data_IF_108192405019
#
_entry.id   IF_108192405019
#
_cell.length_a   1.000
_cell.length_b   1.000
_cell.length_c   1.000
_cell.angle_alpha   90.00
_cell.angle_beta   90.00
_cell.angle_gamma   90.00
#
_symmetry.space_group_name_H-M   'P 1'
#
loop_
_entity.id
_entity.type
_entity.pdbx_description
1 polymer ?
#
# COMPACT_ATOMS: atom_id res chain seq x y z
N UNK A 1 -23.59 45.06 -9.62
CA UNK A 1 -23.33 43.40 -9.25
C UNK A 1 -23.13 42.88 -10.29
N UNK A 2 -22.14 41.90 -10.03
CA UNK A 2 -21.97 40.18 -10.38
C UNK A 2 -21.43 39.99 -12.05
N UNK A 3 -20.85 40.58 -12.61
CA UNK A 3 -20.42 40.32 -13.74
C UNK A 3 -19.05 39.16 -13.72
N UNK A 4 -17.94 39.59 -12.37
CA UNK A 4 -17.01 39.20 -11.87
C UNK A 4 -17.13 37.44 -11.72
N UNK A 5 -18.24 37.21 -11.32
CA UNK A 5 -18.63 35.91 -10.74
C UNK A 5 -19.42 34.88 -11.83
N UNK A 6 -19.87 35.74 -12.72
CA UNK A 6 -20.30 34.57 -14.00
C UNK A 6 -18.96 34.23 -15.20
N UNK A 7 -17.71 35.52 -15.05
CA UNK A 7 -16.77 34.87 -15.94
C UNK A 7 -15.96 33.58 -15.04
N UNK A 8 -15.74 33.65 -13.98
CA UNK A 8 -14.89 32.74 -12.84
C UNK A 8 -15.75 31.25 -13.06
N UNK A 9 -16.89 31.00 -13.18
CA UNK A 9 -18.40 29.83 -13.37
C UNK A 9 -18.63 29.40 -15.03
N UNK A 10 -18.09 30.37 -16.03
CA UNK A 10 -17.85 29.46 -17.24
C UNK A 10 -16.23 28.90 -17.55
N UNK A 11 -15.07 29.84 -17.05
CA UNK A 11 -13.67 28.77 -16.73
C UNK A 11 -14.09 27.73 -16.32
N UNK A 12 -14.34 27.59 -15.32
CA UNK A 12 -14.53 26.60 -14.23
C UNK A 12 -15.12 25.50 -15.16
N UNK A 13 -17.04 25.56 -15.85
CA UNK A 13 -17.16 24.76 -16.75
C UNK A 13 -16.64 24.48 -17.39
N UNK A 14 -15.59 25.25 -18.33
CA UNK A 14 -14.89 24.80 -19.76
C UNK A 14 -14.22 23.71 -19.55
N UNK A 15 -13.26 23.82 -18.09
CA UNK A 15 -12.05 22.94 -17.68
C UNK A 15 -12.82 22.08 -17.35
N UNK A 16 -14.37 21.58 -16.01
CA UNK A 16 -14.90 20.59 -16.43
C UNK A 16 -15.32 19.49 -16.94
N UNK A 17 -15.76 20.39 -18.76
CA UNK A 17 -16.08 19.97 -19.79
C UNK A 17 -15.02 19.22 -20.57
N UNK A 18 -13.81 19.57 -20.47
CA UNK A 18 -12.24 19.09 -21.10
C UNK A 18 -12.27 18.07 -20.22
N UNK A 19 -12.03 18.24 -18.84
CA UNK A 19 -11.39 16.78 -18.40
C UNK A 19 -12.78 15.82 -18.15
N UNK A 20 -14.18 16.05 -18.26
CA UNK A 20 -14.88 15.05 -18.57
C UNK A 20 -14.64 14.18 -20.13
N UNK A 21 -14.96 15.20 -20.57
CA UNK A 21 -14.59 14.40 -22.09
C UNK A 21 -12.93 13.95 -22.08
N UNK A 22 -12.07 13.79 -21.81
CA UNK A 22 -10.84 13.65 -22.01
C UNK A 22 -11.13 12.31 -20.73
N UNK A 23 -11.49 12.39 -19.43
CA UNK A 23 -12.19 11.07 -18.53
C UNK A 23 -12.35 9.91 -19.73
N UNK A 24 -14.08 10.15 -20.32
CA UNK A 24 -14.17 9.50 -20.97
C UNK A 24 -13.98 9.05 -22.22
N UNK A 25 -13.19 9.68 -22.51
CA UNK A 25 -12.25 8.86 -23.61
C UNK A 25 -11.10 8.41 -23.41
N UNK A 26 -10.73 8.32 -22.34
CA UNK A 26 -9.86 7.57 -21.18
C UNK A 26 -10.72 6.22 -21.01
N UNK A 27 -11.66 6.16 -20.90
CA UNK A 27 -12.77 5.29 -20.66
C UNK A 27 -13.06 4.14 -21.70
N UNK A 28 -13.45 4.92 -22.83
CA UNK A 28 -13.44 4.20 -24.26
C UNK A 28 -12.44 3.59 -24.53
N UNK A 29 -11.05 3.90 -24.64
CA UNK A 29 -10.03 3.42 -24.46
C UNK A 29 -9.45 1.87 -23.98
N UNK A 30 -9.53 2.37 -22.27
CA UNK A 30 -9.87 1.05 -21.79
C UNK A 30 -10.98 0.05 -22.17
N UNK A 31 -12.00 0.15 -22.73
CA UNK A 31 -12.91 -0.77 -22.77
C UNK A 31 -12.75 -1.27 -24.22
N UNK A 32 -12.07 -0.99 -24.69
CA UNK A 32 -11.55 -1.33 -26.24
C UNK A 32 -10.46 -1.27 -26.86
N UNK A 33 -9.55 -2.39 -26.53
CA UNK A 33 -7.81 -2.79 -26.40
C UNK A 33 -7.73 -2.57 -28.04
N UNK A 34 -8.87 -2.44 -29.23
CA UNK A 34 -8.53 -2.64 -30.45
C UNK A 34 -8.54 -0.90 -31.10
N UNK A 35 -9.23 -0.28 -30.15
CA UNK A 35 -9.64 1.34 -30.56
C UNK A 35 -8.15 2.11 -29.89
N UNK A 36 -7.61 1.39 -28.67
CA UNK A 36 -6.12 2.13 -27.93
C UNK A 36 -5.09 1.94 -29.06
N UNK A 37 -4.92 0.98 -29.92
CA UNK A 37 -4.14 -0.03 -30.33
C UNK A 37 -4.02 1.19 -32.23
N UNK A 38 -5.02 1.54 -32.25
CA UNK A 38 -5.28 2.50 -33.69
C UNK A 38 -4.19 3.77 -33.45
N UNK A 39 -5.19 4.28 -31.39
CA UNK A 39 -3.87 5.57 -31.34
C UNK A 39 -3.00 4.98 -30.92
N UNK A 40 -2.32 4.29 -30.49
CA UNK A 40 -1.11 3.44 -29.73
C UNK A 40 -0.71 2.39 -29.79
N UNK A 41 0.28 1.85 -31.02
CA UNK A 41 0.90 1.30 -31.82
C UNK A 41 1.34 -0.14 -30.49
N UNK A 42 1.76 1.03 -29.89
CA UNK A 42 2.48 -0.05 -28.46
C UNK A 42 1.45 -0.25 -27.08
N UNK A 43 0.54 -0.32 -27.72
CA UNK A 43 -1.01 -0.39 -26.35
C UNK A 43 -1.14 -1.59 -25.97
N UNK A 44 -0.41 -2.53 -26.45
CA UNK A 44 -0.48 -4.09 -25.70
C UNK A 44 0.41 -4.67 -25.40
N UNK A 45 1.53 -3.31 -25.21
CA UNK A 45 2.98 -3.44 -24.35
C UNK A 45 2.33 -3.53 -23.18
N UNK A 46 2.92 -4.90 -22.18
CA UNK A 46 3.07 -4.80 -20.91
C UNK A 46 3.36 -3.83 -19.71
N UNK A 47 4.59 -3.20 -20.54
CA UNK A 47 4.95 -2.10 -19.68
C UNK A 47 4.31 -0.84 -20.40
N UNK A 48 3.02 -0.68 -21.01
CA UNK A 48 2.63 0.39 -21.28
C UNK A 48 2.03 1.22 -20.14
N UNK A 49 2.05 2.17 -19.97
CA UNK A 49 1.47 3.02 -19.13
C UNK A 49 1.08 4.42 -19.37
N UNK A 50 -0.53 4.45 -19.46
CA UNK A 50 -1.44 5.51 -19.77
C UNK A 50 -2.45 6.09 -19.01
N UNK A 51 -3.07 7.09 -19.59
CA UNK A 51 -4.45 6.99 -18.78
C UNK A 51 -5.43 5.85 -19.08
N UNK A 52 -5.76 5.54 -19.85
CA UNK A 52 -6.28 4.22 -19.89
C UNK A 52 -6.17 3.03 -19.96
N UNK A 53 -5.19 2.45 -19.63
CA UNK A 53 -4.61 1.66 -18.72
C UNK A 53 -4.41 1.72 -17.27
N UNK A 54 -4.15 3.24 -16.77
CA UNK A 54 -4.63 3.11 -15.35
C UNK A 54 -5.95 3.00 -14.74
N UNK A 55 -6.84 3.53 -15.52
CA UNK A 55 -8.16 3.10 -15.35
C UNK A 55 -8.67 2.08 -15.50
N UNK A 56 -8.70 1.18 -16.55
CA UNK A 56 -8.56 -0.07 -16.15
C UNK A 56 -8.26 -1.19 -15.12
N UNK A 57 -6.42 -0.88 -15.14
CA UNK A 57 -6.13 -1.25 -13.88
C UNK A 57 -6.67 -1.06 -12.62
N UNK A 58 -6.80 -0.04 -12.50
CA UNK A 58 -7.27 0.62 -11.12
C UNK A 58 -6.04 1.44 -10.43
N UNK A 59 -4.90 1.35 -11.09
CA UNK A 59 -3.45 1.51 -10.61
C UNK A 59 -3.39 2.86 -10.14
N UNK A 60 -3.75 3.87 -9.51
CA UNK A 60 -4.03 5.34 -9.00
C UNK A 60 -3.11 5.18 -8.13
N UNK A 61 -2.53 4.37 -7.15
CA UNK A 61 -1.77 4.03 -6.32
C UNK A 61 -0.39 3.78 -6.85
N UNK A 62 0.89 5.03 -7.31
CA UNK A 62 1.82 4.74 -7.82
C UNK A 62 2.70 5.71 -7.09
N UNK A 63 2.44 6.03 -5.56
CA UNK A 63 3.13 6.05 -4.49
C UNK A 63 3.63 4.39 -4.54
N UNK A 64 5.46 4.37 -5.01
CA UNK A 64 6.14 3.05 -4.60
C UNK A 64 5.97 2.91 -2.95
N UNK A 65 4.65 1.97 -2.77
CA UNK A 65 4.66 1.72 -1.97
C UNK A 65 6.13 0.74 -0.95
N UNK A 66 6.50 1.36 0.03
CA UNK A 66 7.97 0.83 0.31
C UNK A 66 7.20 -0.32 0.95
N UNK A 67 8.21 -1.28 0.39
CA UNK A 67 7.91 -2.98 0.92
C UNK A 67 7.24 -2.80 2.63
N UNK A 68 6.50 -3.78 2.45
CA UNK A 68 6.22 -3.59 4.14
C UNK A 68 7.04 -4.05 4.97
N UNK A 69 7.74 -5.48 4.41
CA UNK A 69 8.55 -6.10 4.92
C UNK A 69 9.97 -5.82 4.48
N UNK A 70 10.70 -5.13 4.98
CA UNK A 70 12.75 -4.58 4.85
C UNK A 70 13.19 -5.46 5.14
N UNK A 71 14.57 -6.14 4.60
CA UNK A 71 15.66 -6.91 4.97
C UNK A 71 16.15 -6.34 6.80
N UNK A 72 16.10 -7.13 7.19
CA UNK A 72 16.82 -7.05 8.65
C UNK A 72 17.86 -5.66 8.36
N UNK A 73 17.63 -4.46 8.68
CA UNK A 73 18.72 -3.37 8.91
C UNK A 73 19.71 -3.91 9.96
N UNK A 74 21.09 -3.98 9.64
CA UNK A 74 22.21 -4.24 10.92
C UNK A 74 21.59 -2.79 12.02
N UNK A 75 21.65 -3.71 13.70
CA UNK A 75 21.42 -2.52 14.05
C UNK A 75 22.63 -1.34 14.16
N UNK A 76 22.46 -0.34 13.96
CA UNK A 76 23.19 0.53 15.15
C UNK A 76 24.01 0.09 16.31
N UNK A 77 24.79 0.01 16.46
CA UNK A 77 25.13 -0.50 18.25
C UNK A 77 25.45 1.13 18.89
N UNK A 78 24.26 1.64 19.27
CA UNK A 78 23.92 2.43 19.77
C UNK A 78 24.88 2.58 21.61
N UNK A 79 25.23 1.47 21.66
CA UNK A 79 25.40 1.09 23.33
C UNK A 79 26.74 0.15 23.19
N UNK A 80 27.97 -0.31 23.62
CA UNK A 80 28.76 -1.59 24.17
C UNK A 80 27.80 -1.92 25.03
N UNK A 81 26.91 -3.46 24.83
CA UNK A 81 26.97 -4.40 25.70
C UNK A 81 27.76 -4.65 26.34
N UNK A 82 28.00 -5.12 27.67
CA UNK A 82 28.42 -5.53 28.71
C UNK A 82 28.52 -7.19 28.45
N UNK A 83 29.82 -7.64 28.67
CA UNK A 83 29.91 -8.98 28.43
C UNK A 83 28.89 -9.68 29.88
N UNK A 84 27.63 -10.06 29.10
CA UNK A 84 27.14 -11.17 30.35
C UNK A 84 27.49 -12.15 30.41
N UNK A 85 28.70 -12.46 31.81
CA UNK A 85 28.96 -13.50 32.61
C UNK A 85 27.94 -14.41 32.74
N UNK A 86 27.18 -15.75 32.36
CA UNK A 86 26.98 -16.32 32.74
C UNK A 86 27.11 -17.25 34.20
N UNK A 87 26.80 -16.54 35.23
CA UNK A 87 26.35 -17.03 36.89
C UNK A 87 25.52 -18.21 36.58
N UNK A 88 26.11 -19.50 37.18
CA UNK A 88 25.12 -20.82 37.26
C UNK A 88 24.61 -20.18 38.74
N UNK A 89 23.16 -19.49 38.93
CA UNK A 89 22.66 -19.58 40.05
C UNK A 89 21.55 -20.51 40.11
N UNK A 90 21.39 -21.30 41.56
CA UNK A 90 20.84 -22.24 41.85
C UNK A 90 19.16 -22.09 41.34
N UNK A 91 18.42 -23.15 40.69
CA UNK A 91 16.98 -22.72 40.44
C UNK A 91 16.09 -22.33 41.66
N UNK A 92 15.65 -21.26 41.42
CA UNK A 92 14.50 -21.06 42.93
C UNK A 92 13.22 -22.05 43.02
N UNK A 93 12.83 -22.82 41.55
CA UNK A 93 11.66 -24.03 41.30
C UNK A 93 12.06 -25.33 42.14
N UNK A 94 13.07 -25.85 42.25
CA UNK A 94 13.25 -27.33 43.02
C UNK A 94 12.71 -27.18 44.16
N UNK A 95 11.71 -26.28 45.06
CA UNK A 95 11.30 -26.08 46.27
C UNK A 95 9.74 -26.33 45.88
N UNK A 96 9.16 -25.87 45.33
CA UNK A 96 7.83 -25.74 44.50
C UNK A 96 7.07 -26.32 44.10
N UNK A 97 6.51 -27.48 45.10
CA UNK A 97 5.70 -28.60 44.66
C UNK A 97 4.26 -27.62 44.72
N UNK A 98 4.08 -26.59 44.07
CA UNK A 98 2.75 -26.00 43.70
C UNK A 98 1.25 -26.55 43.32
N UNK A 99 1.73 -27.65 42.20
CA UNK A 99 0.61 -28.65 41.42
C UNK A 99 0.74 -30.01 41.72
N UNK A 100 1.70 -30.56 42.99
CA UNK A 100 1.04 -31.95 43.66
C UNK A 100 -0.11 -31.96 44.45
N UNK A 101 -1.23 -32.00 43.36
CA UNK A 101 -2.34 -32.77 44.03
C UNK A 101 -2.54 -33.27 42.98
N UNK A 102 -2.54 -34.76 42.68
CA UNK A 102 -3.57 -35.87 41.84
C UNK A 102 -5.10 -35.52 42.26
N UNK A 103 -5.88 -35.77 41.27
CA UNK A 103 -7.09 -35.66 41.68
C UNK A 103 -7.38 -36.87 42.24
N UNK A 104 -8.73 -36.65 43.20
CA UNK A 104 -9.53 -37.92 43.85
C UNK A 104 -9.33 -39.26 42.82
N UNK A 105 -9.11 -40.30 43.57
CA UNK A 105 -10.16 -41.58 42.82
C UNK A 105 -11.23 -41.61 43.29
N UNK A 106 -12.19 -42.00 42.05
CA UNK A 106 -13.57 -42.12 42.54
C UNK A 106 -13.79 -43.26 42.33
N UNK A 107 -14.78 -43.63 44.22
CA UNK A 107 -15.10 -44.30 44.42
C UNK A 107 -17.09 -44.36 43.96
#
# INVERSE_FOLDING_TARGET
>A
MSTFARSNNYGRAFVAVFVSVGFLWALALGASPQLHQRVHKDANRVEHNCAATMIASGSYDHAAHPPLVGAPVPPHQISKIPALTPCWVQSPFLGAHIFEHAPPARG
#
